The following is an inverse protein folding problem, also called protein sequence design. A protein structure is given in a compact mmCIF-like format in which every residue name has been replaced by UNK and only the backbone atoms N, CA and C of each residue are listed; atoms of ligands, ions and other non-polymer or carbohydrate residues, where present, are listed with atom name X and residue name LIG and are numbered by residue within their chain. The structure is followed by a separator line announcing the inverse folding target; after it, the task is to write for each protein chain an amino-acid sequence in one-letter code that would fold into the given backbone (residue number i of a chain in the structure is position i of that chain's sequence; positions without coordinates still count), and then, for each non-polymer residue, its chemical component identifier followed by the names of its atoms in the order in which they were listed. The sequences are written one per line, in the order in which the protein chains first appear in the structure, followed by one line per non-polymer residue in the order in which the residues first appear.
data_IF_235451645241
#
_entry.id   IF_235451645241
#
_cell.length_a   1.000
_cell.length_b   1.000
_cell.length_c   1.000
_cell.angle_alpha   90.00
_cell.angle_beta   90.00
_cell.angle_gamma   90.00
#
_symmetry.space_group_name_H-M   'P 1'
#
loop_
_entity.id
_entity.type
_entity.pdbx_description
1 polymer ?
#
# COMPACT_ATOMS: atom_id res chain seq x y z
N UNK A 1 12.02 8.72 -6.89
CA UNK A 1 11.44 8.69 -8.04
C UNK A 1 9.95 7.70 -7.58
N UNK A 2 8.67 7.58 -7.65
CA UNK A 2 8.08 7.22 -7.25
C UNK A 2 7.63 5.78 -8.69
N UNK A 3 8.22 5.78 -9.30
CA UNK A 3 8.18 4.21 -10.01
C UNK A 3 7.08 4.32 -11.58
N UNK A 4 6.40 5.35 -11.65
CA UNK A 4 5.08 5.62 -12.51
C UNK A 4 5.92 5.79 -14.21
N UNK A 5 5.58 4.57 -14.77
CA UNK A 5 6.31 4.99 -16.18
C UNK A 5 4.93 5.13 -17.48
N UNK A 6 3.78 5.08 -16.85
CA UNK A 6 2.33 5.48 -18.14
C UNK A 6 1.56 5.94 -17.13
N UNK A 7 0.95 6.81 -17.87
CA UNK A 7 -0.44 7.29 -16.97
C UNK A 7 -1.43 7.07 -18.05
N UNK A 8 -2.35 6.51 -17.65
CA UNK A 8 -3.56 6.05 -18.62
C UNK A 8 -4.40 6.28 -18.34
N UNK A 9 -5.61 7.34 -19.21
CA UNK A 9 -6.68 7.30 -19.04
C UNK A 9 -7.35 7.06 -20.26
N UNK A 10 -8.79 6.84 -19.81
CA UNK A 10 -10.38 6.61 -20.96
C UNK A 10 -10.01 7.79 -21.59
N UNK A 11 -10.50 8.48 -23.13
CA UNK A 11 -10.85 9.07 -23.78
C UNK A 11 -12.16 9.09 -24.10
N UNK A 12 -12.88 7.92 -24.12
CA UNK A 12 -14.56 7.69 -23.88
C UNK A 12 -15.02 6.99 -23.20
N UNK A 13 -15.98 6.97 -22.77
CA UNK A 13 -16.92 5.77 -22.62
C UNK A 13 -17.10 4.90 -23.53
N UNK A 14 -17.07 3.64 -22.87
CA UNK A 14 -17.05 2.81 -24.02
C UNK A 14 -18.88 2.49 -23.53
N UNK A 15 -19.36 1.84 -24.55
CA UNK A 15 -20.46 1.41 -25.15
C UNK A 15 -21.73 1.15 -24.11
N UNK A 16 -20.93 0.46 -22.60
CA UNK A 16 -21.19 -0.61 -22.16
C UNK A 16 -22.48 0.03 -21.10
N UNK A 17 -23.96 -0.48 -21.15
CA UNK A 17 -24.77 -0.45 -20.01
C UNK A 17 -24.47 -1.08 -18.83
N UNK A 18 -24.30 -0.63 -17.35
CA UNK A 18 -23.69 -1.12 -16.47
C UNK A 18 -22.44 -0.88 -15.66
N UNK A 19 -23.05 -0.52 -14.31
CA UNK A 19 -21.96 -0.45 -13.32
C UNK A 19 -20.65 0.46 -13.66
N UNK A 20 -20.24 1.25 -13.35
CA UNK A 20 -18.98 2.10 -13.61
C UNK A 20 -18.43 2.25 -14.85
N UNK A 21 -19.29 3.03 -15.43
CA UNK A 21 -19.21 4.06 -16.74
C UNK A 21 -17.52 5.00 -16.01
N UNK A 22 -16.51 4.25 -17.19
CA UNK A 22 -15.29 4.89 -16.68
C UNK A 22 -15.52 6.50 -16.95
N UNK A 23 -15.49 7.59 -16.12
CA UNK A 23 -15.70 8.71 -16.36
C UNK A 23 -14.31 9.36 -16.90
N UNK A 24 -14.25 9.98 -18.17
CA UNK A 24 -13.21 10.39 -19.00
C UNK A 24 -12.82 11.42 -17.78
N UNK A 25 -11.21 11.76 -17.95
CA UNK A 25 -10.62 13.15 -16.95
C UNK A 25 -10.96 14.55 -17.26
N UNK A 26 -11.29 14.96 -16.95
CA UNK A 26 -11.61 16.45 -17.24
C UNK A 26 -10.84 17.09 -18.16
N UNK A 27 -11.06 17.93 -18.95
CA UNK A 27 -10.21 19.14 -19.90
C UNK A 27 -9.65 19.16 -19.35
N UNK A 28 -9.20 19.50 -18.38
CA UNK A 28 -8.24 20.43 -17.94
C UNK A 28 -7.18 19.42 -16.79
N UNK A 29 -7.47 18.49 -16.84
CA UNK A 29 -6.77 17.89 -16.23
C UNK A 29 -5.67 17.27 -17.33
N UNK A 30 -6.41 17.00 -18.99
CA UNK A 30 -5.45 16.37 -19.60
C UNK A 30 -4.78 17.65 -20.50
N UNK A 31 -5.27 18.82 -20.17
CA UNK A 31 -3.91 19.56 -21.03
C UNK A 31 -3.31 20.25 -20.06
N UNK A 32 -3.43 19.64 -18.80
CA UNK A 32 -2.07 19.82 -17.70
C UNK A 32 -1.26 18.87 -17.61
N UNK A 33 -2.00 17.15 -18.04
CA UNK A 33 -0.36 16.49 -18.39
C UNK A 33 0.07 16.77 -19.70
N UNK A 34 -0.81 17.11 -20.52
CA UNK A 34 -0.27 17.61 -21.66
C UNK A 34 1.01 19.07 -21.78
N UNK A 35 1.04 19.38 -20.81
CA UNK A 35 1.81 20.77 -20.95
C UNK A 35 2.84 20.30 -19.66
N UNK A 36 3.08 19.25 -19.59
CA UNK A 36 4.35 18.45 -18.43
C UNK A 36 4.99 18.29 -19.61
N UNK A 37 6.58 18.74 -19.26
CA UNK A 37 7.37 18.41 -20.39
C UNK A 37 8.44 17.07 -20.05
N UNK A 38 7.93 16.18 -18.96
CA UNK A 38 8.48 14.86 -18.92
C UNK A 38 7.65 13.82 -18.97
N UNK A 39 6.27 14.38 -19.69
CA UNK A 39 5.37 13.30 -20.14
C UNK A 39 5.63 13.32 -21.52
N UNK A 40 5.69 11.96 -21.96
CA UNK A 40 5.13 12.15 -23.76
C UNK A 40 4.53 11.67 -24.11
N UNK A 41 2.89 11.95 -25.19
CA UNK A 41 1.78 10.96 -25.26
C UNK A 41 2.52 10.02 -26.43
N UNK A 42 1.66 8.91 -25.84
CA UNK A 42 2.15 8.03 -26.69
C UNK A 42 0.93 7.38 -27.85
N UNK A 43 1.08 7.26 -29.31
CA UNK A 43 -0.08 7.47 -29.82
C UNK A 43 -0.36 5.86 -30.28
N UNK A 44 -1.53 5.40 -30.12
CA UNK A 44 -2.44 3.93 -29.97
C UNK A 44 -3.94 3.76 -29.93
N UNK A 45 -4.52 3.33 -28.76
CA UNK A 45 -5.92 2.68 -28.91
C UNK A 45 -7.01 4.55 -28.93
N UNK A 46 -7.58 4.80 -29.69
CA UNK A 46 -7.74 6.13 -29.91
C UNK A 46 -8.91 5.93 -28.87
N UNK A 47 -9.16 4.93 -28.09
CA UNK A 47 -10.14 4.89 -26.79
C UNK A 47 -9.53 5.54 -25.61
N UNK A 48 -7.98 5.77 -25.57
CA UNK A 48 -7.12 5.72 -24.07
C UNK A 48 -6.19 6.58 -24.85
N UNK A 49 -5.93 7.38 -23.95
CA UNK A 49 -5.06 9.34 -23.89
C UNK A 49 -4.03 7.91 -22.96
N UNK A 50 -2.78 7.97 -23.27
CA UNK A 50 -1.75 7.20 -22.77
C UNK A 50 -0.04 8.48 -22.69
N UNK A 51 -0.20 8.58 -21.66
CA UNK A 51 1.45 9.60 -21.00
C UNK A 51 2.69 8.78 -21.03
N UNK A 52 3.81 8.44 -21.41
CA UNK A 52 4.78 8.02 -20.80
C UNK A 52 5.45 8.91 -19.94
N UNK A 53 5.99 8.70 -18.86
CA UNK A 53 7.16 9.52 -18.14
C UNK A 53 8.46 9.46 -19.01
N UNK A 54 9.05 10.35 -19.43
CA UNK A 54 10.61 10.44 -19.95
C UNK A 54 11.71 10.22 -18.77
N UNK A 55 11.30 10.36 -17.82
CA UNK A 55 12.32 10.68 -16.71
C UNK A 55 11.55 9.65 -15.66
N UNK A 56 11.46 8.51 -16.22
CA UNK A 56 11.12 7.07 -15.29
C UNK A 56 12.74 6.12 -14.80
N UNK A 57 12.64 5.82 -14.01
CA UNK A 57 13.62 4.84 -12.79
C UNK A 57 12.59 3.74 -12.63
N UNK A 58 13.14 2.46 -12.79
CA UNK A 58 12.46 1.45 -12.30
C UNK A 58 12.40 1.31 -10.39
N UNK A 59 11.47 1.08 -9.68
CA UNK A 59 11.47 0.72 -8.22
C UNK A 59 12.67 -0.16 -7.72
N UNK A 60 12.72 -1.22 -8.87
CA UNK A 60 13.35 -2.57 -8.71
C UNK A 60 14.36 -2.19 -9.77
N UNK A 61 15.75 -2.01 -9.63
CA UNK A 61 16.40 -1.88 -10.67
C UNK A 61 17.90 -2.76 -11.03
N UNK A 62 18.36 -3.31 -11.99
CA UNK A 62 19.67 -4.44 -12.10
C UNK A 62 20.52 -2.99 -12.43
N UNK A 63 21.45 -3.38 -11.63
CA UNK A 63 22.60 -2.32 -12.01
C UNK A 63 23.86 -3.25 -12.15
N UNK A 64 24.94 -2.81 -12.32
CA UNK A 64 26.32 -3.22 -12.51
C UNK A 64 26.97 -3.43 -11.24
N UNK A 65 28.03 -4.57 -10.96
CA UNK A 65 28.02 -5.32 -9.64
C UNK A 65 28.87 -4.40 -8.60
N UNK A 66 29.68 -3.88 -9.59
CA UNK A 66 30.20 -2.21 -8.35
C UNK A 66 29.49 -1.11 -8.30
N UNK A 67 28.09 -0.90 -8.42
CA UNK A 67 27.39 0.56 -8.39
C UNK A 67 27.26 0.29 -7.45
N UNK A 68 27.09 2.04 -7.09
CA UNK A 68 27.75 2.93 -5.64
C UNK A 68 25.85 3.20 -5.08
N UNK A 69 25.05 3.01 -6.11
CA UNK A 69 23.37 3.39 -6.13
C UNK A 69 23.02 4.96 -6.09
N UNK A 70 24.70 5.82 -6.44
CA UNK A 70 24.34 7.30 -6.14
C UNK A 70 23.39 7.63 -7.58
N UNK A 71 23.17 7.19 -8.60
CA UNK A 71 22.52 7.13 -9.85
C UNK A 71 22.36 6.07 -10.39
N UNK A 72 21.22 5.95 -11.13
CA UNK A 72 20.20 5.07 -11.63
C UNK A 72 20.07 4.95 -13.03
N UNK A 73 20.80 4.22 -14.30
CA UNK A 73 20.93 4.74 -15.49
C UNK A 73 19.63 4.68 -15.78
N UNK A 74 18.95 5.74 -17.06
CA UNK A 74 17.70 5.84 -17.60
C UNK A 74 17.46 4.57 -18.37
N UNK A 75 18.27 3.80 -18.91
CA UNK A 75 18.14 2.35 -19.78
C UNK A 75 18.24 1.02 -18.28
N UNK A 76 18.47 1.59 -16.85
CA UNK A 76 18.50 0.53 -15.90
C UNK A 76 17.46 -0.81 -16.34
N UNK A 77 17.53 -1.98 -16.43
CA UNK A 77 16.21 -2.89 -16.34
C UNK A 77 15.96 -2.98 -14.99
N UNK A 78 14.78 -3.33 -15.08
CA UNK A 78 13.95 -3.58 -14.31
C UNK A 78 14.28 -5.44 -13.85
N UNK A 79 14.78 -5.13 -12.34
CA UNK A 79 14.81 -6.26 -11.84
C UNK A 79 13.42 -7.16 -11.40
N UNK A 80 13.65 -8.50 -11.03
CA UNK A 80 12.15 -8.89 -10.17
C UNK A 80 10.88 -8.42 -10.32
N UNK A 81 10.83 -9.01 -11.98
CA UNK A 81 9.63 -8.45 -12.69
C UNK A 81 7.78 -9.19 -11.87
N UNK A 82 8.31 -10.28 -11.73
CA UNK A 82 6.56 -10.88 -10.91
C UNK A 82 6.78 -10.22 -9.83
N UNK A 83 5.50 -11.02 -9.95
CA UNK A 83 4.75 -9.97 -8.74
C UNK A 83 4.30 -10.97 -7.69
N UNK A 84 4.88 -11.48 -6.36
CA UNK A 84 4.21 -12.91 -6.30
C UNK A 84 3.29 -12.51 -4.73
N UNK A 85 3.08 -11.34 -4.28
CA UNK A 85 2.49 -10.93 -3.14
C UNK A 85 2.82 -9.30 -2.73
N UNK A 86 2.13 -8.92 -2.21
CA UNK A 86 2.53 -7.93 -0.71
C UNK A 86 3.76 -7.81 -0.62
N UNK A 87 4.67 -6.78 -1.25
CA UNK A 87 5.88 -7.20 -0.88
C UNK A 87 6.78 -8.01 -1.15
N UNK A 88 6.69 -9.22 -2.22
CA UNK A 88 7.24 -10.42 -2.60
C UNK A 88 7.39 -9.74 -4.03
N UNK A 89 8.67 -10.17 -4.61
CA UNK A 89 8.95 -10.36 -5.88
C UNK A 89 9.64 -11.21 -6.48
N UNK A 90 10.04 -11.70 -7.82
CA UNK A 90 10.75 -12.65 -8.32
C UNK A 90 11.32 -12.45 -9.10
N UNK A 91 12.17 -13.18 -9.77
CA UNK A 91 12.71 -13.29 -11.00
C UNK A 91 14.16 -13.95 -11.24
N UNK A 92 14.81 -13.70 -12.12
CA UNK A 92 16.37 -14.22 -12.18
C UNK A 92 17.49 -13.22 -11.96
N UNK A 93 18.42 -13.42 -11.75
CA UNK A 93 19.53 -12.74 -11.90
C UNK A 93 20.79 -14.11 -12.41
N UNK A 94 20.83 -13.22 -13.89
CA UNK A 94 21.46 -14.16 -14.12
C UNK A 94 23.34 -14.03 -14.65
N UNK A 95 23.36 -12.40 -14.61
CA UNK A 95 25.12 -12.16 -14.11
C UNK A 95 25.30 -11.29 -13.12
N UNK A 96 26.61 -11.12 -12.41
CA UNK A 96 26.51 -10.80 -11.09
C UNK A 96 26.32 -9.55 -11.26
N UNK A 97 25.57 -9.03 -10.54
CA UNK A 97 24.67 -7.25 -10.77
C UNK A 97 24.24 -7.22 -9.15
N UNK A 98 23.64 -5.59 -8.92
CA UNK A 98 23.47 -5.14 -7.82
C UNK A 98 22.24 -5.06 -8.20
N UNK A 99 21.13 -5.39 -7.08
CA UNK A 99 19.63 -5.01 -7.35
C UNK A 99 19.88 -3.91 -6.40
N UNK A 100 18.80 -2.52 -7.40
CA UNK A 100 18.64 -1.23 -6.62
C UNK A 100 16.83 -1.96 -6.32
N UNK A 101 16.90 -0.77 -5.06
CA UNK A 101 15.66 -0.88 -4.37
C UNK A 101 15.06 0.27 -4.17
N UNK A 102 14.61 0.99 -4.53
CA UNK A 102 13.53 2.60 -4.39
C UNK A 102 12.67 2.23 -3.09
N UNK A 103 12.58 1.86 -2.07
CA UNK A 103 12.14 1.91 -1.17
C UNK A 103 13.15 1.92 0.21
N UNK A 104 11.74 2.57 0.94
CA UNK A 104 12.45 3.29 2.81
C UNK A 104 13.67 1.83 2.71
N UNK A 105 14.47 2.55 3.63
CA UNK A 105 15.34 1.59 3.81
C UNK A 105 15.05 1.21 5.19
N UNK A 106 15.07 -0.40 5.06
CA UNK A 106 14.21 -0.91 6.11
C UNK A 106 14.89 -2.50 6.23
N UNK A 107 15.66 -2.87 7.18
CA UNK A 107 16.33 -4.73 7.54
C UNK A 107 14.75 -5.12 6.82
N UNK A 108 13.76 -5.51 7.05
CA UNK A 108 12.66 -6.13 6.90
C UNK A 108 13.15 -6.60 5.43
N UNK A 109 13.42 -5.50 4.24
CA UNK A 109 13.59 -6.57 3.19
C UNK A 109 15.59 -6.98 2.88
N UNK A 110 14.61 -8.34 2.65
CA UNK A 110 15.73 -9.37 1.95
C UNK A 110 15.37 -10.22 0.57
N UNK A 111 17.03 -10.01 -0.35
CA UNK A 111 16.92 -10.51 -1.25
C UNK A 111 17.51 -12.13 -1.29
N UNK A 112 16.92 -12.97 -1.81
CA UNK A 112 17.49 -14.82 -1.45
C UNK A 112 17.50 -14.51 -2.93
N UNK A 113 18.68 -14.99 -3.32
CA UNK A 113 19.07 -15.55 -5.07
C UNK A 113 19.67 -17.11 -4.81
N UNK A 114 19.24 -18.17 -5.29
CA UNK A 114 19.28 -19.39 -5.64
C UNK A 114 19.75 -20.12 -3.29
N UNK A 115 18.83 -19.39 -2.66
CA UNK A 115 19.05 -19.35 -0.84
C UNK A 115 20.26 -18.87 -0.07
N UNK A 116 21.22 -17.92 -1.20
CA UNK A 116 21.78 -17.21 -0.55
C UNK A 116 21.12 -15.69 -0.30
N UNK A 117 21.23 -15.47 1.03
CA UNK A 117 21.23 -14.06 1.28
C UNK A 117 21.73 -13.11 0.72
N UNK A 118 21.90 -11.80 0.10
CA UNK A 118 22.09 -10.88 -0.51
C UNK A 118 22.46 -9.66 0.65
N UNK A 119 23.81 -9.31 0.68
CA UNK A 119 24.15 -7.88 1.75
C UNK A 119 23.24 -6.61 1.02
N UNK A 120 22.64 -6.17 2.14
CA UNK A 120 22.43 -5.32 2.39
C UNK A 120 22.73 -3.91 2.65
N UNK A 121 22.33 -2.84 1.80
CA UNK A 121 23.42 -1.19 1.57
C UNK A 121 22.41 -0.40 1.82
N UNK A 122 22.30 0.66 2.50
CA UNK A 122 21.18 1.92 2.75
C UNK A 122 22.15 3.00 2.13
N UNK A 123 21.63 2.74 0.60
CA UNK A 123 21.95 4.19 -0.20
C UNK A 123 21.18 5.70 -0.26
N UNK A 124 21.73 6.74 -0.55
CA UNK A 124 20.60 7.91 -0.46
C UNK A 124 19.94 8.49 0.48
N UNK A 125 20.25 7.42 2.00
CA UNK A 125 19.71 7.58 3.05
C UNK A 125 18.66 7.38 3.37
N UNK A 126 17.39 7.05 2.15
CA UNK A 126 16.10 6.16 2.03
C UNK A 126 16.14 5.05 1.31
N UNK A 127 17.25 4.40 0.21
CA UNK A 127 16.99 3.68 -0.54
C UNK A 127 17.95 2.38 -0.58
N UNK A 128 17.88 1.42 -1.38
CA UNK A 128 19.13 -0.02 -0.62
C UNK A 128 19.34 -0.46 -1.88
N UNK A 129 21.05 -0.72 -1.60
CA UNK A 129 21.24 -2.05 -2.52
C UNK A 129 21.64 -3.44 -2.05
N UNK A 130 21.31 -4.18 -2.82
CA UNK A 130 21.31 -5.76 -2.57
C UNK A 130 22.06 -6.40 -3.13
N UNK A 131 23.40 -6.63 -2.80
CA UNK A 131 24.87 -7.32 -3.44
C UNK A 131 24.13 -8.68 -3.38
N UNK A 132 23.86 -9.95 -4.24
CA UNK A 132 23.87 -10.99 -4.71
C UNK A 132 25.19 -11.56 -4.29
N UNK A 133 25.87 -12.98 -4.05
CA UNK A 133 27.16 -13.33 -4.20
C UNK A 133 27.12 -14.36 -4.97
N UNK A 134 26.02 -14.53 -5.34
CA UNK A 134 25.62 -16.16 -6.73
C UNK A 134 24.62 -15.56 -7.64
N UNK A 135 23.82 -15.75 -8.58
CA UNK A 135 23.45 -15.72 -9.44
C UNK A 135 22.19 -16.68 -9.49
N UNK A 136 21.01 -16.22 -10.33
CA UNK A 136 20.08 -17.48 -10.46
C UNK A 136 18.66 -17.30 -10.22
N UNK A 137 17.82 -18.21 -9.44
CA UNK A 137 16.74 -17.35 -9.20
C UNK A 137 16.44 -16.75 -7.94
N UNK A 138 16.04 -15.48 -7.55
CA UNK A 138 15.61 -14.39 -7.17
C UNK A 138 14.31 -14.34 -6.52
N UNK A 139 14.49 -14.08 -5.15
CA UNK A 139 13.48 -13.74 -4.38
C UNK A 139 13.49 -12.34 -3.32
N UNK A 140 12.97 -11.55 -3.71
CA UNK A 140 12.77 -9.88 -2.97
C UNK A 140 11.28 -10.31 -1.93
N UNK A 141 11.67 -10.14 -0.47
CA UNK A 141 10.98 -10.10 0.09
C UNK A 141 10.61 -8.98 1.20
N UNK A 142 9.46 -8.84 1.85
CA UNK A 142 9.53 -7.85 3.09
C UNK A 142 9.09 -8.72 4.10
N UNK A 143 9.70 -8.40 5.21
CA UNK A 143 9.47 -9.34 6.51
C UNK A 143 9.08 -8.13 7.84
N UNK A 144 7.49 -8.09 7.84
CA UNK A 144 7.08 -7.33 8.71
C UNK A 144 8.11 -7.91 10.45
N UNK A 145 8.43 -6.39 11.27
CA UNK A 145 9.12 -7.38 12.89
C UNK A 145 7.88 -7.27 13.15
N UNK A 146 8.46 -8.36 13.87
CA UNK A 146 7.26 -9.19 15.15
C UNK A 146 6.91 -8.52 16.26
N UNK A 147 7.51 -7.30 16.72
CA UNK A 147 7.34 -6.35 17.50
C UNK A 147 6.55 -5.48 16.94
N UNK A 148 5.96 -5.27 15.80
CA UNK A 148 4.77 -4.46 15.07
C UNK A 148 3.69 -5.70 14.80
N UNK A 149 3.72 -6.54 14.98
CA UNK A 149 2.57 -7.61 15.21
C UNK A 149 2.08 -7.36 16.64
N UNK A 150 2.85 -8.21 17.53
CA UNK A 150 3.00 -8.02 19.10
C UNK A 150 2.22 -6.68 19.26
N UNK A 151 2.61 -5.34 18.91
CA UNK A 151 2.16 -4.32 19.26
C UNK A 151 0.57 -3.96 18.81
N UNK A 152 0.14 -4.12 18.26
CA UNK A 152 -1.36 -4.18 17.07
C UNK A 152 -2.27 -5.66 18.04
N UNK A 153 -1.15 -6.65 18.30
CA UNK A 153 -2.26 -7.68 19.34
C UNK A 153 -2.73 -6.77 20.67
N UNK A 154 -1.63 -6.21 21.21
CA UNK A 154 -1.58 -5.74 22.39
C UNK A 154 -2.55 -4.64 22.12
N UNK A 155 -2.80 -3.78 20.89
CA UNK A 155 -3.50 -2.59 20.82
C UNK A 155 -5.15 -3.57 21.17
N UNK A 156 -5.13 -4.45 20.35
CA UNK A 156 -6.88 -5.14 20.12
C UNK A 156 -7.08 -5.56 21.35
N UNK A 157 -5.96 -5.58 22.57
CA UNK A 157 -7.27 -6.53 23.36
C UNK A 157 -7.01 -5.47 24.67
N UNK A 158 -5.87 -4.22 24.85
CA UNK A 158 -6.62 -2.78 25.41
C UNK A 158 -8.08 -2.36 24.87
N UNK A 159 -8.21 -2.31 23.89
CA UNK A 159 -9.93 -1.69 23.32
C UNK A 159 -10.61 -2.69 23.73
N UNK A 160 -10.45 -4.23 23.46
CA UNK A 160 -11.48 -5.18 24.11
C UNK A 160 -11.88 -5.21 25.88
N UNK A 161 -10.62 -4.30 26.93
CA UNK A 161 -10.36 -4.64 28.09
C UNK A 161 -11.36 -2.93 28.48
N UNK A 162 -10.73 -2.21 27.55
CA UNK A 162 -11.74 -0.76 27.74
C UNK A 162 -13.13 -1.05 27.84
N UNK A 163 -13.77 -1.42 26.31
CA UNK A 163 -15.39 -1.77 26.01
C UNK A 163 -15.59 -2.82 27.42
N UNK A 164 -14.70 -3.56 27.45
CA UNK A 164 -15.71 -4.67 28.83
C UNK A 164 -15.85 -3.72 30.06
N UNK A 165 -15.13 -2.52 30.46
CA UNK A 165 -14.98 -2.29 31.83
C UNK A 165 -16.35 -0.79 31.69
N UNK A 166 -16.05 -0.52 30.63
CA UNK A 166 -17.09 0.82 29.58
C UNK A 166 -18.99 0.29 29.92
N UNK A 167 -18.92 -1.03 29.47
CA UNK A 167 -20.26 -1.83 29.71
C UNK A 167 -20.18 -2.55 31.07
N UNK A 168 -19.31 -2.85 31.79
CA UNK A 168 -19.75 -3.09 33.39
C UNK A 168 -20.13 -1.48 34.20
N UNK A 169 -19.23 -0.60 33.40
CA UNK A 169 -19.97 0.63 34.16
C UNK A 169 -20.95 0.76 33.88
N UNK A 170 -21.50 1.22 32.56
CA UNK A 170 -22.97 1.24 32.53
C UNK A 170 -24.30 0.19 32.81
N UNK A 171 -23.50 -0.94 33.46
CA UNK A 171 -24.57 -2.01 33.71
C UNK A 171 -24.97 -1.55 35.32
N UNK A 172 -23.97 -1.27 35.99
CA UNK A 172 -23.92 -0.93 37.12
C UNK A 172 -24.36 0.42 37.60
N UNK A 173 -24.81 1.44 36.35
CA UNK A 173 -25.22 2.70 36.34
C UNK A 173 -26.53 3.04 36.22
N UNK A 174 -27.01 1.79 35.22
CA UNK A 174 -28.72 1.69 34.96
C UNK A 174 -29.29 0.57 35.84
N UNK A 175 -28.45 -0.24 36.58
CA UNK A 175 -28.98 -1.01 37.99
C UNK A 175 -29.57 -0.02 39.02
N UNK A 176 -28.41 1.25 39.34
CA UNK A 176 -28.79 2.08 39.87
C UNK A 176 -29.98 3.00 39.64
N UNK A 177 -29.79 3.23 38.37
CA UNK A 177 -31.05 4.28 38.08
C UNK A 177 -32.12 3.36 38.11
N UNK A 178 -32.57 2.03 37.89
CA UNK A 178 -33.73 1.19 37.84
C UNK A 178 -33.90 1.04 39.49
N UNK A 179 -33.24 0.59 40.59
CA UNK A 179 -33.31 0.65 41.77
C UNK A 179 -33.41 1.89 42.58
N UNK A 180 -33.21 3.04 41.79
CA UNK A 180 -33.25 4.88 42.31
C UNK A 180 -34.68 5.46 41.81
N UNK A 181 -35.59 4.75 40.56
CA UNK A 181 -36.82 4.78 40.36
C UNK A 181 -37.84 4.29 41.71
N UNK A 182 -38.39 5.49 41.88
CA UNK A 182 -39.74 5.84 43.31
C UNK A 182 -41.15 4.79 42.69
N UNK A 183 -41.58 3.37 43.38
CA UNK A 183 -42.83 2.69 42.86
C UNK A 183 -43.51 3.89 42.27
N UNK A 184 -43.74 4.94 42.89
CA UNK A 184 -44.71 6.44 42.44
C UNK A 184 -44.72 6.25 40.72
N UNK A 185 -43.43 6.70 40.15
CA UNK A 185 -42.81 7.18 38.81
C UNK A 185 -43.28 5.11 38.22
N UNK A 186 -43.04 4.42 38.61
CA UNK A 186 -43.52 3.52 37.72
C UNK A 186 -45.18 3.46 37.77
N UNK A 187 -46.04 3.41 38.77
CA UNK A 187 -47.22 3.45 38.70
C UNK A 187 -47.68 4.61 37.57
N UNK A 188 -47.34 5.95 37.53
CA UNK A 188 -47.64 6.79 36.68
C UNK A 188 -47.17 6.49 35.66
N UNK A 189 -46.37 5.89 34.86
CA UNK A 189 -46.17 5.47 33.58
C UNK A 189 -47.12 3.74 33.07
N UNK A 190 -47.25 3.17 34.02
CA UNK A 190 -48.40 1.93 33.94
C UNK A 190 -49.74 2.86 33.81
N UNK A 191 -49.90 4.05 34.24
CA UNK A 191 -51.23 3.87 34.64
C UNK A 191 -51.55 5.37 33.30
N UNK A 192 -50.24 5.53 32.60
CA UNK A 192 -50.39 6.44 31.38
C UNK A 192 -50.22 5.52 30.42
N UNK A 193 -50.29 4.18 30.38
CA UNK A 193 -49.99 3.35 29.33
C UNK A 193 -51.42 3.07 29.06
N UNK A 194 -52.41 2.89 30.43
CA UNK A 194 -53.58 2.15 30.05
C UNK A 194 -54.88 3.21 29.86
N UNK A 195 -54.21 4.27 29.78
CA UNK A 195 -55.62 5.64 29.35
C UNK A 195 -55.15 5.89 27.98
N UNK A 196 -54.28 5.52 27.07
CA UNK A 196 -54.49 5.35 25.63
C UNK A 196 -54.95 4.23 24.94
N UNK A 197 -55.55 3.29 25.39
CA UNK A 197 -56.02 2.18 24.66
C UNK A 197 -57.70 1.93 24.63
#
# INVERSE_FOLDING_TARGET
PMGIRYVVGPDRRGPAPGVGAAEAPRPAVLGALDDQLDLARVEGNPALVVYQNAEWSPVRALLDAEADGAWIPPDAATALRFRDGYGQFSGSIDDPATVYLAADADPGWTLDVDGATAEQTTVQGWSMLLRPSTTGDATLRYTTPPAYVGGLVAQVVAWALAILVLLRIRVVVDERRRRARTPEEELADLGAAEVDA
#
